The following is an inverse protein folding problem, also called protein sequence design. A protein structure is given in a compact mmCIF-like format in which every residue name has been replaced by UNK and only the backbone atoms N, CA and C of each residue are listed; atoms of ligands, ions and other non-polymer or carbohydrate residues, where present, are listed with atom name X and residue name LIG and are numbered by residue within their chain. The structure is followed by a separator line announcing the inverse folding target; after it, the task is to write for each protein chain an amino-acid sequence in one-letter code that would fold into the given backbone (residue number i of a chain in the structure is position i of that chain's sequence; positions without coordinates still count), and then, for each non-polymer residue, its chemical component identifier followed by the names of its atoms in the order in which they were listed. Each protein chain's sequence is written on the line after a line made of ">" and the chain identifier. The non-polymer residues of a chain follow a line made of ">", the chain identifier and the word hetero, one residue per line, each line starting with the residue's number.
data_IF_544079396589
#
_entry.id   IF_544079396589
#
_cell.length_a   1.000
_cell.length_b   1.000
_cell.length_c   1.000
_cell.angle_alpha   90.00
_cell.angle_beta   90.00
_cell.angle_gamma   90.00
#
_symmetry.space_group_name_H-M   'P 1'
#
loop_
_entity.id
_entity.type
_entity.pdbx_description
1 polymer ?
#
# COMPACT_ATOMS: atom_id res chain seq x y z
N UNK A 1 29.58 3.90 -9.47
CA UNK A 1 28.90 4.64 -8.32
C UNK A 1 27.42 4.57 -8.50
N UNK A 2 27.17 4.44 -7.15
CA UNK A 2 25.79 4.42 -6.68
C UNK A 2 25.10 5.06 -6.48
N UNK A 3 25.16 5.97 -7.39
CA UNK A 3 24.02 7.02 -7.17
C UNK A 3 22.78 6.97 -6.53
N UNK A 4 22.89 7.24 -5.01
CA UNK A 4 22.14 7.40 -4.12
C UNK A 4 21.07 8.07 -4.60
N UNK A 5 20.46 8.23 -5.07
CA UNK A 5 19.21 8.81 -5.67
C UNK A 5 18.16 8.94 -4.28
N UNK A 6 18.37 10.64 -3.66
CA UNK A 6 17.50 10.81 -2.79
C UNK A 6 16.33 10.51 -2.79
N UNK A 7 15.60 9.69 -1.48
CA UNK A 7 14.48 8.84 -1.22
C UNK A 7 13.46 10.09 -1.49
N UNK A 8 12.70 9.85 -2.74
CA UNK A 8 11.71 10.64 -3.06
C UNK A 8 10.37 9.96 -2.62
N UNK A 9 9.45 10.98 -1.91
CA UNK A 9 8.38 10.21 -1.05
C UNK A 9 7.29 10.34 -2.22
N UNK A 10 7.26 10.66 -3.40
CA UNK A 10 6.58 10.19 -4.63
C UNK A 10 6.87 8.49 -5.03
N UNK A 11 8.08 8.08 -4.79
CA UNK A 11 8.46 6.26 -5.18
C UNK A 11 7.93 5.94 -3.92
N UNK A 12 8.11 6.43 -2.51
CA UNK A 12 7.77 5.40 -1.59
C UNK A 12 6.05 5.61 -1.27
N UNK A 13 5.20 6.70 -1.58
CA UNK A 13 3.86 6.76 -2.16
C UNK A 13 2.98 5.77 -3.22
N UNK A 14 3.99 6.00 -4.58
CA UNK A 14 3.97 5.33 -5.41
C UNK A 14 3.35 3.25 -5.12
N UNK A 15 4.61 2.85 -4.62
CA UNK A 15 5.08 2.00 -4.21
C UNK A 15 3.85 1.09 -2.97
N UNK A 16 4.00 2.20 -2.08
CA UNK A 16 3.06 1.73 -1.23
C UNK A 16 1.45 1.75 -1.80
N UNK A 17 0.75 2.62 -2.71
CA UNK A 17 -0.40 2.56 -3.01
C UNK A 17 -0.55 1.42 -3.83
N UNK A 18 0.47 0.68 -4.79
CA UNK A 18 0.46 -0.53 -5.65
C UNK A 18 0.64 -1.67 -5.19
N UNK A 19 1.07 -1.44 -3.89
CA UNK A 19 1.40 -2.46 -2.83
C UNK A 19 -0.27 -2.61 -2.16
N UNK A 20 -0.75 -1.31 -1.62
CA UNK A 20 -2.19 -1.59 -1.17
C UNK A 20 -3.11 -1.88 -2.03
N UNK A 21 -2.83 -1.67 -3.32
CA UNK A 21 -4.18 -1.84 -4.07
C UNK A 21 -3.64 -3.30 -4.35
N UNK A 22 -2.56 -3.62 -4.67
CA UNK A 22 -2.41 -5.49 -4.99
C UNK A 22 -2.77 -6.48 -3.56
N UNK A 23 -2.39 -5.67 -2.60
CA UNK A 23 -3.06 -6.73 -1.41
C UNK A 23 -4.56 -6.28 -0.88
N UNK A 24 -5.20 -5.02 -1.50
CA UNK A 24 -6.58 -5.16 -1.33
C UNK A 24 -6.83 -5.80 -2.24
N UNK A 25 -6.97 -6.37 -3.46
CA UNK A 25 -7.65 -6.92 -4.36
C UNK A 25 -7.73 -8.02 -4.97
N UNK A 26 -6.44 -8.89 -3.76
CA UNK A 26 -6.09 -10.29 -3.38
C UNK A 26 -7.29 -10.39 -1.85
N UNK A 27 -7.04 -9.79 -1.17
CA UNK A 27 -8.48 -9.59 -0.02
C UNK A 27 -9.56 -9.40 -0.68
N UNK A 28 -10.10 -8.56 -1.60
CA UNK A 28 -11.07 -8.61 -2.23
C UNK A 28 -11.74 -9.72 -2.71
N UNK A 29 -10.94 -10.74 -3.99
CA UNK A 29 -11.17 -11.75 -4.18
C UNK A 29 -11.35 -12.56 -3.41
N UNK A 30 -10.79 -13.18 -2.24
CA UNK A 30 -10.81 -14.12 -1.15
C UNK A 30 -12.24 -13.86 -0.95
N UNK A 31 -12.21 -12.08 -0.17
CA UNK A 31 -14.05 -12.52 0.16
C UNK A 31 -14.93 -12.44 -0.69
N UNK A 32 -14.63 -12.45 -2.11
CA UNK A 32 -15.79 -12.91 -3.00
C UNK A 32 -15.82 -14.09 -2.77
N UNK A 33 -14.97 -15.20 -2.94
CA UNK A 33 -15.09 -16.14 -3.39
C UNK A 33 -15.27 -17.41 -1.67
N UNK A 34 -15.40 -16.01 -0.29
CA UNK A 34 -16.21 -16.58 0.60
C UNK A 34 -17.17 -16.26 0.75
N UNK A 35 -17.70 -15.47 -0.15
CA UNK A 35 -19.23 -14.91 -0.19
C UNK A 35 -20.02 -13.85 0.59
N UNK A 36 -18.27 -13.08 1.26
CA UNK A 36 -18.64 -11.98 1.54
C UNK A 36 -18.41 -10.34 1.09
N UNK A 37 -19.20 -9.80 0.78
CA UNK A 37 -19.65 -8.57 -0.18
C UNK A 37 -19.07 -7.53 0.64
N UNK A 38 -19.13 -7.20 2.01
CA UNK A 38 -18.58 -6.22 2.50
C UNK A 38 -17.52 -6.58 2.61
N UNK A 39 -16.54 -7.44 2.97
CA UNK A 39 -14.54 -7.49 3.01
C UNK A 39 -14.40 -6.76 1.21
N UNK A 40 -15.21 -7.29 0.04
CA UNK A 40 -14.89 -6.43 -0.91
C UNK A 40 -14.54 -5.14 -0.91
N UNK A 41 -15.65 -4.25 -0.30
CA UNK A 41 -15.41 -2.72 -0.10
C UNK A 41 -14.51 -2.29 0.48
N UNK A 42 -14.46 -2.77 2.00
CA UNK A 42 -13.67 -2.55 2.82
C UNK A 42 -12.20 -3.06 2.35
N UNK A 43 -12.20 -3.94 1.92
CA UNK A 43 -10.69 -4.61 1.61
C UNK A 43 -10.17 -3.59 0.56
N UNK A 44 -10.73 -3.73 -0.18
CA UNK A 44 -10.01 -2.17 -1.40
C UNK A 44 -9.96 -0.60 -0.32
N UNK A 45 -10.97 -0.70 0.44
CA UNK A 45 -10.30 1.02 0.92
C UNK A 45 -9.94 0.90 2.20
N UNK A 46 -9.74 0.15 2.73
CA UNK A 46 -8.63 -0.19 3.97
C UNK A 46 -7.63 -0.87 3.57
N UNK A 47 -7.13 -1.63 2.44
CA UNK A 47 -6.02 -1.62 1.54
C UNK A 47 -5.24 -1.01 1.24
N UNK A 48 -5.82 0.29 0.78
CA UNK A 48 -5.31 1.70 0.55
C UNK A 48 -5.12 2.55 1.09
N UNK A 49 -6.00 2.61 1.98
CA UNK A 49 -5.77 3.61 3.54
C UNK A 49 -4.38 3.24 3.72
N UNK A 50 -4.03 2.10 4.16
CA UNK A 50 -3.21 1.06 4.90
C UNK A 50 -2.09 1.05 4.08
N UNK A 51 -1.88 1.16 2.80
CA UNK A 51 -0.66 1.08 2.01
C UNK A 51 -0.20 2.31 2.11
N UNK A 52 -1.19 3.49 1.84
CA UNK A 52 -0.23 5.28 2.05
C UNK A 52 0.09 5.26 3.44
N UNK A 53 -0.45 4.51 4.31
CA UNK A 53 -0.24 4.97 5.93
C UNK A 53 1.37 4.45 5.63
N UNK A 54 1.19 3.13 5.57
CA UNK A 54 2.66 2.06 5.55
C UNK A 54 3.77 2.86 4.41
N UNK A 55 3.36 3.34 3.70
CA UNK A 55 4.73 4.29 2.75
C UNK A 55 4.94 5.31 3.35
N UNK A 56 4.20 6.44 3.94
CA UNK A 56 3.64 7.47 4.55
C UNK A 56 5.20 7.21 6.14
N UNK A 57 4.85 5.91 6.75
CA UNK A 57 5.79 5.67 7.45
C UNK A 57 7.14 5.36 6.94
N UNK A 58 7.22 4.52 5.94
CA UNK A 58 8.82 4.09 5.47
C UNK A 58 9.35 5.37 4.93
N UNK A 59 8.97 6.12 4.39
CA UNK A 59 9.19 7.52 4.07
C UNK A 59 9.75 8.27 5.14
N UNK A 60 9.33 8.15 6.14
CA UNK A 60 9.40 9.10 7.37
C UNK A 60 10.58 8.35 7.52
N UNK A 61 10.42 6.66 8.17
CA UNK A 61 11.94 6.40 8.82
C UNK A 61 12.92 6.64 7.46
N UNK A 62 13.04 6.43 6.42
CA UNK A 62 14.13 6.61 5.65
C UNK A 62 14.52 8.19 5.64
N UNK A 63 14.09 9.18 5.60
CA UNK A 63 14.20 10.41 5.76
C UNK A 63 14.68 11.04 7.15
N UNK A 64 14.73 10.33 7.91
CA UNK A 64 15.39 10.25 9.67
C UNK A 64 16.41 9.55 9.58
N UNK A 65 16.72 8.53 8.64
CA UNK A 65 18.13 7.96 8.81
C UNK A 65 19.20 8.75 8.35
#
# INVERSE_FOLDING_TARGET
>A
MTDKKKPKLENYLTYGILFGLLGGSIVSTIGTVLGYVFIQIVGAGIGLSLGMMIACVLYYYETKR
#
